data_IF_733290726450
#
_entry.id   IF_733290726450
#
_cell.length_a   1.000
_cell.length_b   1.000
_cell.length_c   1.000
_cell.angle_alpha   90.00
_cell.angle_beta   90.00
_cell.angle_gamma   90.00
#
_symmetry.space_group_name_H-M   'P 1'
#
loop_
_entity.id
_entity.type
_entity.pdbx_description
1 polymer ?
#
# COMPACT_ATOMS: atom_id res chain seq x y z
N UNK A 1 -3.23 34.13 20.06
CA UNK A 1 -2.27 32.73 19.50
C UNK A 1 -2.54 31.47 20.90
N UNK A 2 -2.23 32.10 22.32
CA UNK A 2 -2.59 31.10 23.57
C UNK A 2 -3.76 30.90 22.89
N UNK A 3 -4.80 31.50 22.80
CA UNK A 3 -6.36 30.52 23.00
C UNK A 3 -6.60 29.53 21.30
N UNK A 4 -5.47 29.91 20.15
CA UNK A 4 -5.70 28.84 19.23
C UNK A 4 -5.02 27.74 19.44
N UNK A 5 -3.76 27.93 20.22
CA UNK A 5 -2.88 26.85 20.66
C UNK A 5 -3.78 26.12 21.36
N UNK A 6 -4.03 26.55 22.48
CA UNK A 6 -5.01 25.79 23.94
C UNK A 6 -6.06 25.15 22.86
N UNK A 7 -6.97 25.89 22.26
CA UNK A 7 -8.01 24.91 21.23
C UNK A 7 -7.75 23.77 20.68
N UNK A 8 -6.78 24.00 19.81
CA UNK A 8 -5.93 22.55 18.95
C UNK A 8 -5.58 21.63 19.95
N UNK A 9 -4.86 21.86 21.21
CA UNK A 9 -4.39 20.73 21.92
C UNK A 9 -5.31 20.19 22.65
N UNK A 10 -6.49 20.92 22.81
CA UNK A 10 -7.77 20.32 23.49
C UNK A 10 -8.40 19.19 22.93
N UNK A 11 -7.98 18.24 21.64
CA UNK A 11 -8.72 17.60 20.64
C UNK A 11 -10.30 17.86 20.61
N UNK A 12 -11.07 18.83 21.54
CA UNK A 12 -12.15 19.21 21.30
C UNK A 12 -12.83 19.69 19.69
N UNK A 13 -11.94 20.76 19.35
CA UNK A 13 -12.18 21.19 17.82
C UNK A 13 -11.53 20.64 16.94
N UNK A 14 -10.23 20.14 16.80
CA UNK A 14 -10.18 19.02 16.31
C UNK A 14 -9.13 17.72 16.31
N UNK A 15 -9.38 16.67 15.37
CA UNK A 15 -8.99 15.36 16.27
C UNK A 15 -7.22 15.37 16.43
N UNK A 16 -6.26 15.85 15.80
CA UNK A 16 -4.95 16.09 15.84
C UNK A 16 -4.58 17.35 15.48
N UNK A 17 -3.58 17.79 16.59
CA UNK A 17 -2.44 18.77 16.09
C UNK A 17 -1.37 18.39 15.62
N UNK A 18 -0.91 19.07 14.46
CA UNK A 18 -0.12 19.40 13.30
C UNK A 18 0.30 20.18 13.81
N UNK A 19 -0.04 21.67 14.54
CA UNK A 19 0.82 22.81 14.51
C UNK A 19 2.07 23.21 15.68
N UNK A 20 2.68 23.54 15.33
CA UNK A 20 4.26 23.69 15.66
C UNK A 20 3.74 25.45 15.73
N UNK A 21 4.83 26.07 16.96
CA UNK A 21 5.11 27.14 17.22
C UNK A 21 5.64 28.27 15.62
N UNK A 22 6.86 27.50 14.84
CA UNK A 22 7.28 28.20 13.62
C UNK A 22 6.15 27.83 12.56
N UNK A 23 5.50 27.58 12.75
CA UNK A 23 4.14 27.03 11.76
C UNK A 23 3.08 28.32 11.90
N UNK A 24 3.30 29.15 12.18
CA UNK A 24 2.38 30.76 12.25
C UNK A 24 3.34 31.73 12.10
N UNK A 25 3.11 32.56 10.84
CA UNK A 25 4.27 33.78 11.04
C UNK A 25 3.30 34.82 11.20
N UNK A 26 3.44 35.67 11.42
CA UNK A 26 2.70 37.49 11.93
C UNK A 26 4.00 37.98 11.06
N UNK A 27 2.40 38.54 10.20
CA UNK A 27 3.28 40.08 9.33
C UNK A 27 2.28 41.29 9.98
N UNK A 28 2.60 41.62 10.65
CA UNK A 28 1.97 42.91 11.69
C UNK A 28 1.64 44.01 10.65
N UNK A 29 2.71 44.72 9.95
CA UNK A 29 2.86 45.17 9.56
C UNK A 29 1.67 45.25 8.08
N UNK A 30 1.19 44.64 7.68
CA UNK A 30 0.55 44.16 6.25
C UNK A 30 -1.32 43.39 7.37
N UNK A 31 -1.04 43.06 8.62
CA UNK A 31 -2.18 42.79 9.39
C UNK A 31 -2.43 40.92 8.80
N UNK A 32 -1.30 40.37 8.56
CA UNK A 32 -1.21 39.34 7.57
C UNK A 32 -1.48 38.31 8.90
N UNK A 33 -1.67 37.05 9.01
CA UNK A 33 -1.20 35.76 9.49
C UNK A 33 -1.21 34.47 8.81
N UNK A 34 -0.03 33.81 8.25
CA UNK A 34 0.24 33.07 7.57
C UNK A 34 0.10 31.79 8.72
N UNK A 35 -0.31 30.69 8.49
CA UNK A 35 -0.37 28.86 9.16
C UNK A 35 -0.02 28.05 8.17
N UNK A 36 1.41 27.35 8.29
CA UNK A 36 1.60 26.29 7.60
C UNK A 36 0.65 25.07 8.38
N UNK A 37 0.15 24.25 7.52
CA UNK A 37 -0.73 23.24 8.00
C UNK A 37 0.19 22.06 7.84
N UNK A 38 0.93 21.25 8.11
CA UNK A 38 1.38 20.43 7.89
C UNK A 38 0.28 18.80 7.85
N UNK A 39 0.36 18.33 6.56
CA UNK A 39 -0.02 16.42 6.62
C UNK A 39 0.21 15.77 7.93
N UNK A 40 -0.60 15.09 8.33
CA UNK A 40 -0.95 14.59 10.04
C UNK A 40 0.13 13.10 9.20
N UNK A 41 -0.08 12.44 10.18
CA UNK A 41 0.60 11.04 9.86
C UNK A 41 -0.74 9.66 9.74
N UNK A 42 -0.81 9.11 9.06
CA UNK A 42 -1.26 8.23 8.13
C UNK A 42 -2.35 7.76 9.34
N UNK A 43 -1.93 7.35 10.72
CA UNK A 43 -3.00 6.63 11.79
C UNK A 43 -3.91 7.94 11.75
N UNK A 44 -3.55 9.06 11.49
CA UNK A 44 -4.41 10.20 11.61
C UNK A 44 -5.65 10.92 10.53
N UNK A 45 -5.36 10.10 9.80
CA UNK A 45 -6.42 10.42 8.92
C UNK A 45 -7.27 9.43 8.60
N UNK A 46 -8.78 10.42 8.61
CA UNK A 46 -8.91 11.84 8.36
C UNK A 46 -8.63 12.55 9.51
N UNK A 47 -8.36 13.70 9.14
CA UNK A 47 -8.38 14.67 10.48
C UNK A 47 -10.29 15.55 10.16
N UNK A 48 -10.37 15.49 11.59
CA UNK A 48 -12.07 15.75 11.59
C UNK A 48 -12.23 16.53 12.30
N UNK A 49 -13.42 17.38 12.14
CA UNK A 49 -14.06 18.37 13.39
C UNK A 49 -14.51 18.11 14.47
N UNK A 50 -14.89 18.84 15.59
CA UNK A 50 -15.92 18.12 16.71
C UNK A 50 -15.83 16.93 16.68
N UNK A 51 -14.70 15.97 17.31
CA UNK A 51 -14.88 14.94 17.44
C UNK A 51 -16.00 14.27 16.55
N UNK A 52 -16.05 14.52 15.18
CA UNK A 52 -16.97 13.24 14.37
C UNK A 52 -16.45 13.17 12.87
N UNK A 53 -15.96 12.10 12.68
CA UNK A 53 -15.16 11.82 11.52
C UNK A 53 -15.94 11.67 10.48
N UNK A 54 -17.43 12.03 10.16
CA UNK A 54 -17.91 12.47 9.35
C UNK A 54 -17.65 14.11 8.77
N UNK A 55 -17.36 14.52 9.36
CA UNK A 55 -17.00 15.81 9.42
C UNK A 55 -15.25 16.51 9.00
N UNK A 56 -15.09 15.71 8.07
CA UNK A 56 -13.64 15.38 7.26
C UNK A 56 -13.95 16.58 6.01
N UNK A 57 -12.78 17.19 5.64
CA UNK A 57 -12.73 18.01 4.81
C UNK A 57 -11.40 17.92 3.23
N UNK A 58 -11.71 17.74 2.40
CA UNK A 58 -10.52 17.56 1.44
C UNK A 58 -10.17 19.23 0.70
N UNK A 59 -9.28 20.01 0.89
CA UNK A 59 -8.61 20.72 0.04
C UNK A 59 -8.78 20.29 -1.40
N UNK A 60 -9.58 21.03 -2.25
CA UNK A 60 -9.00 21.02 -3.98
C UNK A 60 -9.11 22.57 -4.64
N UNK A 61 -8.58 22.38 -5.96
CA UNK A 61 -8.06 23.92 -5.86
C UNK A 61 -8.29 24.85 -5.75
N UNK A 62 -10.06 25.50 -5.70
CA UNK A 62 -10.11 26.62 -4.89
C UNK A 62 -10.84 26.93 -3.32
N UNK A 63 -10.84 25.39 -3.11
CA UNK A 63 -12.02 25.28 -1.76
C UNK A 63 -11.78 24.19 -1.17
N UNK A 64 -12.37 24.38 0.16
CA UNK A 64 -12.87 23.25 1.10
C UNK A 64 -13.93 22.37 1.09
N UNK A 65 -13.85 21.26 0.84
CA UNK A 65 -14.94 20.63 0.33
C UNK A 65 -15.12 19.36 1.31
N UNK A 66 -16.74 19.16 2.07
CA UNK A 66 -16.55 17.79 3.05
C UNK A 66 -16.39 16.56 2.30
N UNK A 67 -16.07 15.61 2.88
CA UNK A 67 -15.97 14.47 2.21
C UNK A 67 -17.68 13.49 1.85
N UNK A 68 -17.66 13.26 1.24
CA UNK A 68 -18.63 12.31 1.01
C UNK A 68 -19.24 10.78 1.99
N UNK A 69 -19.74 10.09 2.16
CA UNK A 69 -19.58 8.91 2.66
C UNK A 69 -18.72 7.52 2.33
N UNK A 70 -19.14 7.96 0.59
CA UNK A 70 -18.35 6.90 0.20
C UNK A 70 -16.63 7.40 0.05
N UNK A 71 -16.25 9.09 0.00
CA UNK A 71 -14.95 9.41 -0.26
C UNK A 71 -14.48 9.27 1.54
N UNK A 72 -15.41 9.53 2.35
CA UNK A 72 -14.55 8.90 3.73
C UNK A 72 -14.60 7.56 4.04
N UNK A 73 -15.12 6.82 3.06
CA UNK A 73 -15.10 5.01 3.26
C UNK A 73 -14.30 4.85 2.69
N UNK A 74 -13.39 5.47 1.54
CA UNK A 74 -12.28 5.11 0.97
C UNK A 74 -10.90 5.40 1.67
N UNK A 75 -11.13 6.59 1.98
CA UNK A 75 -10.19 7.50 2.34
C UNK A 75 -9.99 6.44 3.99
N UNK A 76 -10.89 6.13 4.87
CA UNK A 76 -10.39 5.28 5.90
C UNK A 76 -9.64 4.06 5.65
N UNK A 77 -10.50 3.82 4.17
CA UNK A 77 -9.71 2.01 3.72
C UNK A 77 -8.53 2.66 2.84
N UNK A 78 -7.69 3.64 2.37
CA UNK A 78 -6.55 3.30 1.95
C UNK A 78 -6.06 3.52 3.14
N UNK A 79 -6.05 4.14 4.54
CA UNK A 79 -4.79 4.30 5.52
C UNK A 79 -4.97 3.28 6.02
N UNK A 80 -5.82 2.69 6.21
CA UNK A 80 -5.84 0.98 7.06
C UNK A 80 -4.81 -0.27 6.53
N UNK A 81 -4.11 0.55 4.80
CA UNK A 81 -3.74 -0.38 3.85
C UNK A 81 -2.37 -0.34 4.83
N UNK A 82 -1.66 0.47 5.67
CA UNK A 82 -0.39 -0.13 6.14
C UNK A 82 0.20 -1.09 6.18
N UNK A 83 0.13 -2.34 6.04
CA UNK A 83 0.46 -3.69 5.54
C UNK A 83 -0.35 -4.48 4.76
N UNK A 84 -1.18 -4.01 3.26
CA UNK A 84 -1.29 -5.12 2.69
C UNK A 84 -0.86 -6.55 2.76
N UNK A 85 0.79 -5.73 2.20
CA UNK A 85 1.33 -6.87 1.65
C UNK A 85 1.90 -7.94 2.38
N UNK A 86 1.97 -7.80 4.08
CA UNK A 86 2.42 -8.51 5.04
C UNK A 86 1.24 -9.55 5.39
N UNK A 87 0.03 -8.96 4.89
CA UNK A 87 -1.67 -9.56 5.49
C UNK A 87 -1.37 -11.11 5.16
N UNK A 88 -1.62 -11.91 6.23
CA UNK A 88 -1.90 -13.03 5.82
C UNK A 88 -3.18 -13.36 5.12
N UNK A 89 -3.68 -14.41 4.62
CA UNK A 89 -4.87 -14.61 3.78
C UNK A 89 -5.25 -15.90 3.94
N UNK A 90 -6.36 -15.92 4.79
CA UNK A 90 -6.95 -17.07 5.42
C UNK A 90 -7.08 -18.56 4.64
N UNK A 91 -7.05 -19.64 4.58
CA UNK A 91 -7.43 -21.12 4.05
C UNK A 91 -6.40 -20.98 2.81
N UNK A 92 -5.45 -20.28 2.81
CA UNK A 92 -4.23 -20.39 1.61
C UNK A 92 -3.15 -21.08 2.75
N UNK A 93 -2.34 -21.63 1.12
CA UNK A 93 -1.06 -22.90 1.59
C UNK A 93 -0.31 -22.62 0.51
N UNK A 94 0.41 -23.89 0.80
CA UNK A 94 1.67 -23.78 -0.22
C UNK A 94 0.87 -24.26 -2.34
N UNK A 95 -0.63 -24.77 -1.85
CA UNK A 95 -0.93 -24.98 -3.12
C UNK A 95 -1.51 -24.31 -4.40
N UNK A 96 -1.63 -22.79 -3.29
CA UNK A 96 -1.86 -21.68 -4.54
C UNK A 96 -0.73 -21.56 -4.58
N UNK A 97 0.34 -21.53 -4.41
CA UNK A 97 1.71 -21.37 -5.19
C UNK A 97 1.71 -22.05 -6.73
N UNK A 98 2.27 -21.35 -7.60
CA UNK A 98 3.03 -21.96 -8.59
C UNK A 98 4.31 -22.43 -8.25
N UNK A 99 4.48 -23.74 -8.22
CA UNK A 99 5.98 -24.08 -7.83
C UNK A 99 7.12 -23.98 -8.97
N UNK A 100 6.35 -24.15 -10.31
CA UNK A 100 7.17 -23.67 -11.28
C UNK A 100 8.19 -21.98 -11.21
N UNK A 101 7.31 -21.37 -10.94
CA UNK A 101 7.74 -19.81 -10.19
C UNK A 101 8.40 -19.76 -9.41
N UNK A 102 8.39 -20.82 -8.34
CA UNK A 102 9.02 -20.91 -6.93
C UNK A 102 10.36 -21.32 -7.84
N UNK A 103 10.46 -22.29 -8.33
CA UNK A 103 11.56 -23.05 -8.28
C UNK A 103 12.59 -21.75 -9.04
N UNK A 104 12.41 -21.14 -10.44
CA UNK A 104 12.83 -20.25 -10.94
C UNK A 104 13.40 -19.39 -10.52
N UNK A 105 12.42 -18.57 -9.55
CA UNK A 105 13.07 -17.62 -8.53
C UNK A 105 14.15 -17.94 -7.27
N UNK A 106 13.58 -19.33 -6.90
CA UNK A 106 15.03 -20.13 -6.57
C UNK A 106 16.41 -20.20 -6.95
N UNK A 107 16.33 -20.55 -7.77
CA UNK A 107 17.63 -20.36 -9.64
C UNK A 107 18.23 -18.86 -9.62
N UNK A 108 17.27 -17.65 -9.67
CA UNK A 108 17.54 -16.49 -9.74
C UNK A 108 18.61 -15.80 -8.41
N UNK A 109 18.10 -16.32 -7.37
CA UNK A 109 18.44 -16.19 -6.12
C UNK A 109 20.07 -16.80 -5.78
N UNK A 110 20.31 -17.61 -6.29
CA UNK A 110 21.50 -18.95 -6.48
C UNK A 110 22.44 -18.26 -7.22
N UNK A 111 21.93 -17.80 -8.18
CA UNK A 111 22.66 -17.00 -9.15
C UNK A 111 23.24 -15.46 -8.75
N UNK A 112 22.68 -14.87 -8.41
CA UNK A 112 22.79 -13.49 -7.37
C UNK A 112 23.16 -13.78 -6.43
N UNK A 113 23.00 -14.40 -5.11
CA UNK A 113 23.44 -14.82 -3.94
C UNK A 113 23.22 -16.15 -3.65
N UNK A 114 24.78 -16.97 -4.18
CA UNK A 114 24.78 -18.59 -3.77
C UNK A 114 25.25 -18.97 -2.72
N UNK A 115 25.77 -17.47 -1.94
CA UNK A 115 26.18 -18.64 -0.09
C UNK A 115 25.07 -18.18 0.68
N UNK A 116 23.60 -18.19 0.22
CA UNK A 116 22.28 -17.79 0.66
C UNK A 116 22.18 -19.02 1.81
N UNK A 117 21.85 -18.81 2.73
CA UNK A 117 21.09 -19.86 3.90
C UNK A 117 19.59 -20.85 3.22
N UNK A 118 19.33 -19.98 2.94
CA UNK A 118 17.94 -19.94 2.40
C UNK A 118 17.74 -20.84 1.39
N UNK A 119 18.57 -21.02 0.59
CA UNK A 119 18.64 -22.19 -0.64
C UNK A 119 18.17 -23.33 -0.33
N UNK A 120 18.98 -23.75 1.19
CA UNK A 120 18.87 -25.25 1.55
C UNK A 120 17.83 -25.35 2.45
N UNK A 121 16.81 -24.16 2.33
CA UNK A 121 15.24 -24.62 2.85
C UNK A 121 14.44 -25.18 2.14
N UNK A 122 13.23 -25.90 2.96
CA UNK A 122 12.28 -26.50 2.11
C UNK A 122 11.09 -25.27 1.46
N UNK A 123 10.39 -25.76 0.59
CA UNK A 123 9.72 -24.48 -0.08
C UNK A 123 8.75 -23.40 1.00
N UNK A 124 8.28 -24.42 1.89
CA UNK A 124 7.49 -23.21 2.82
C UNK A 124 8.40 -22.53 3.93
N UNK A 125 9.68 -23.35 4.64
CA UNK A 125 10.37 -22.65 4.94
C UNK A 125 10.99 -21.42 4.34
N UNK A 126 11.56 -21.51 3.57
CA UNK A 126 11.71 -20.63 2.63
C UNK A 126 10.62 -19.33 2.19
N UNK A 127 9.62 -19.54 2.04
CA UNK A 127 8.33 -18.55 1.70
C UNK A 127 8.26 -17.98 3.40
N UNK A 128 8.52 -18.84 4.22
CA UNK A 128 8.31 -18.10 5.27
C UNK A 128 9.41 -16.95 5.64
N UNK A 129 10.59 -17.28 5.69
CA UNK A 129 11.70 -17.03 5.71
C UNK A 129 11.87 -15.32 4.64
N UNK A 130 11.12 -15.39 3.47
CA UNK A 130 10.97 -14.43 2.77
C UNK A 130 9.93 -13.62 2.83
N UNK A 131 9.24 -13.82 3.82
CA UNK A 131 8.05 -12.94 3.97
C UNK A 131 6.59 -13.30 3.27
N UNK A 132 6.87 -14.74 2.50
CA UNK A 132 5.66 -14.93 1.29
C UNK A 132 4.58 -15.88 2.44
N UNK A 133 4.58 -16.29 3.29
CA UNK A 133 3.76 -17.05 4.30
C UNK A 133 4.46 -16.62 5.57
N UNK A 134 3.23 -16.44 6.36
CA UNK A 134 3.14 -16.13 7.79
C UNK A 134 2.20 -16.46 8.51
N UNK A 135 2.53 -16.40 9.77
CA UNK A 135 1.46 -16.62 10.53
C UNK A 135 0.76 -15.44 11.14
N UNK A 136 -0.39 -15.17 11.41
CA UNK A 136 -1.33 -14.37 12.39
C UNK A 136 -1.02 -14.98 13.41
N UNK A 137 -0.38 -14.04 14.51
CA UNK A 137 -0.47 -14.41 15.49
C UNK A 137 -1.71 -14.05 16.75
N UNK A 138 -2.46 -13.21 16.14
CA UNK A 138 -3.80 -12.49 17.15
C UNK A 138 -5.50 -13.44 16.67
N UNK A 139 -5.03 -13.69 15.63
CA UNK A 139 -6.39 -14.68 15.13
C UNK A 139 -6.21 -15.99 15.29
N UNK A 140 -4.50 -16.33 15.24
CA UNK A 140 -4.23 -17.54 15.37
C UNK A 140 -4.42 -18.63 13.86
N UNK A 141 -4.03 -17.81 13.11
CA UNK A 141 -3.87 -18.43 11.17
C UNK A 141 -2.70 -18.33 10.53
N UNK A 142 -2.65 -19.26 9.68
CA UNK A 142 -1.34 -19.09 8.57
C UNK A 142 -1.75 -19.14 7.54
N UNK A 143 -1.10 -18.74 6.11
CA UNK A 143 -1.20 -18.36 4.93
C UNK A 143 -0.50 -18.00 4.09
N UNK A 144 -0.23 -17.76 2.99
CA UNK A 144 0.43 -16.62 1.93
C UNK A 144 -0.07 -15.22 2.37
N UNK A 145 0.66 -14.54 2.42
CA UNK A 145 1.01 -13.18 2.34
C UNK A 145 0.18 -12.65 1.00
N UNK A 146 -0.35 -11.32 0.71
CA UNK A 146 -0.62 -10.41 -0.74
C UNK A 146 0.50 -10.59 -1.01
N UNK A 147 1.38 -10.96 -0.75
CA UNK A 147 3.37 -10.44 -1.43
C UNK A 147 3.40 -11.92 -1.87
N UNK A 148 3.49 -12.78 -1.00
CA UNK A 148 3.53 -14.00 -1.77
C UNK A 148 2.56 -14.64 -2.34
N UNK A 149 1.36 -14.15 -2.51
CA UNK A 149 0.39 -14.58 -3.55
C UNK A 149 0.52 -13.97 -4.77
N UNK A 150 0.88 -12.45 -4.88
CA UNK A 150 1.35 -11.60 -6.17
C UNK A 150 2.60 -12.38 -6.52
N UNK A 151 3.52 -12.49 -5.89
CA UNK A 151 4.78 -12.90 -6.26
C UNK A 151 5.23 -14.42 -6.94
N UNK A 152 4.29 -15.52 -6.41
CA UNK A 152 4.40 -16.80 -6.62
C UNK A 152 3.36 -17.39 -7.02
N UNK A 153 2.10 -16.75 -6.70
CA UNK A 153 0.64 -17.03 -6.99
C UNK A 153 0.34 -17.79 -8.23
N UNK A 154 -1.09 -18.56 -8.61
CA UNK A 154 -1.09 -19.36 -9.63
C UNK A 154 -2.57 -17.81 -9.71
N UNK A 155 -2.07 -17.74 -11.14
CA UNK A 155 -3.39 -16.55 -11.54
C UNK A 155 -4.52 -16.60 -11.48
N UNK A 156 -5.14 -17.84 -11.63
CA UNK A 156 -6.73 -17.76 -10.54
C UNK A 156 -7.00 -17.58 -9.53
N UNK A 157 -5.33 -18.18 -8.57
CA UNK A 157 -5.96 -17.25 -7.06
C UNK A 157 -5.67 -15.96 -6.87
N UNK A 158 -4.61 -15.57 -7.31
CA UNK A 158 -4.63 -14.27 -7.86
C UNK A 158 -6.01 -13.75 -8.10
N UNK A 159 -6.86 -14.02 -9.09
CA UNK A 159 -7.69 -13.01 -9.65
C UNK A 159 -8.84 -13.00 -8.84
N UNK A 160 -9.05 -14.22 -7.49
CA UNK A 160 -10.35 -14.43 -6.52
C UNK A 160 -10.11 -13.26 -5.67
N UNK A 161 -8.69 -13.31 -5.48
CA UNK A 161 -8.47 -12.59 -3.73
C UNK A 161 -8.05 -10.99 -4.29
N UNK A 162 -7.93 -10.93 -5.79
CA UNK A 162 -7.72 -9.11 -6.28
C UNK A 162 -8.46 -9.44 -7.86
N UNK A 163 -9.47 -9.12 -7.72
CA UNK A 163 -9.96 -9.21 -8.75
C UNK A 163 -9.67 -8.30 -10.31
N UNK A 164 -9.14 -7.06 -10.08
CA UNK A 164 -8.88 -6.13 -10.47
C UNK A 164 -7.09 -6.09 -10.87
N UNK A 165 -6.57 -7.16 -10.28
CA UNK A 165 -5.18 -7.69 -10.94
C UNK A 165 -5.41 -7.52 -12.40
N UNK A 166 -3.91 -6.48 -12.72
CA UNK A 166 -4.25 -6.93 -14.40
C UNK A 166 -2.44 -5.79 -14.28
N UNK A 167 -1.49 -6.65 -14.62
CA UNK A 167 -0.63 -6.01 -15.27
C UNK A 167 -0.33 -5.65 -17.12
N UNK A 168 0.83 -4.55 -16.85
CA UNK A 168 0.39 -3.93 -18.60
C UNK A 168 2.28 -3.43 -18.50
N UNK A 169 2.65 -3.83 -19.52
CA UNK A 169 4.15 -2.95 -19.94
C UNK A 169 4.11 -2.93 -21.41
N UNK A 170 4.60 -1.23 -21.52
CA UNK A 170 4.24 -1.16 -22.53
C UNK A 170 5.74 -0.15 -23.43
N UNK A 171 6.28 -0.56 -24.44
CA UNK A 171 7.14 0.40 -24.83
C UNK A 171 6.42 1.56 -25.90
N UNK A 172 7.35 2.73 -25.99
CA UNK A 172 6.67 3.48 -26.50
C UNK A 172 7.88 3.98 -27.46
N UNK A 173 8.11 3.90 -28.76
CA UNK A 173 9.38 4.39 -29.53
C UNK A 173 8.52 5.53 -30.60
N UNK A 174 8.76 6.69 -30.52
CA UNK A 174 8.04 8.32 -31.75
C UNK A 174 6.91 8.25 -31.37
N UNK A 175 6.21 8.99 -32.33
CA UNK A 175 5.08 9.30 -32.02
C UNK A 175 3.81 8.33 -32.47
N UNK A 176 4.03 7.20 -32.21
CA UNK A 176 3.36 6.25 -32.35
C UNK A 176 2.56 5.57 -31.37
N UNK A 177 1.18 5.31 -31.00
CA UNK A 177 0.21 5.15 -29.65
C UNK A 177 1.10 4.01 -29.36
N UNK A 178 1.35 2.68 -29.34
CA UNK A 178 2.70 1.66 -28.77
C UNK A 178 3.46 0.94 -29.76
N UNK A 179 4.69 1.01 -29.21
CA UNK A 179 5.57 0.00 -30.19
C UNK A 179 5.73 -1.63 -29.86
N UNK A 180 5.30 -2.05 -28.92
CA UNK A 180 5.01 -3.06 -27.88
C UNK A 180 4.71 -3.20 -26.94
N UNK A 181 3.91 -3.93 -26.43
CA UNK A 181 2.63 -4.24 -25.29
C UNK A 181 2.74 -5.86 -24.81
N UNK A 182 2.92 -6.25 -23.84
CA UNK A 182 2.95 -7.30 -23.07
C UNK A 182 1.95 -6.77 -21.38
N UNK A 183 0.90 -8.02 -21.41
CA UNK A 183 0.19 -8.20 -20.55
C UNK A 183 0.40 -9.32 -19.49
N UNK A 184 -0.31 -9.37 -18.63
CA UNK A 184 -0.71 -10.72 -18.21
C UNK A 184 -1.17 -11.97 -18.17
N UNK A 185 -2.43 -11.34 -19.24
CA UNK A 185 -3.08 -12.48 -19.97
C UNK A 185 -2.22 -12.70 -21.18
N UNK A 186 -1.18 -12.70 -21.74
CA UNK A 186 -0.10 -13.00 -22.68
C UNK A 186 0.58 -14.12 -22.10
N UNK A 187 0.79 -14.27 -20.53
CA UNK A 187 1.60 -14.80 -19.89
C UNK A 187 1.00 -16.81 -19.48
N UNK A 188 1.80 -17.68 -19.60
CA UNK A 188 0.99 -18.94 -19.35
C UNK A 188 0.78 -18.75 -17.63
N UNK A 189 1.81 -17.59 -17.30
CA UNK A 189 1.34 -17.57 -15.80
C UNK A 189 1.51 -16.36 -15.23
N UNK A 190 0.58 -15.81 -14.92
CA UNK A 190 0.13 -14.03 -14.85
C UNK A 190 0.92 -13.69 -13.54
N UNK A 191 1.45 -14.06 -12.48
CA UNK A 191 2.17 -13.68 -11.05
C UNK A 191 3.41 -12.48 -11.17
N UNK A 192 3.51 -11.54 -10.30
CA UNK A 192 4.58 -10.80 -10.59
C UNK A 192 5.79 -10.49 -10.83
N UNK A 193 6.71 -12.10 -10.64
CA UNK A 193 7.48 -12.85 -11.07
C UNK A 193 8.00 -13.49 -12.48
N UNK A 194 7.13 -14.09 -13.40
CA UNK A 194 7.21 -14.13 -14.19
C UNK A 194 6.51 -12.69 -15.24
N UNK A 195 5.99 -12.31 -15.05
CA UNK A 195 5.61 -11.26 -15.79
C UNK A 195 7.11 -10.10 -16.07
N UNK A 196 7.70 -9.95 -14.48
CA UNK A 196 8.87 -9.89 -14.33
C UNK A 196 10.09 -10.12 -15.32
N UNK A 197 9.92 -11.81 -15.27
CA UNK A 197 11.22 -12.23 -16.28
C UNK A 197 10.86 -12.03 -17.97
N UNK A 198 9.97 -11.51 -18.33
CA UNK A 198 9.24 -11.32 -20.20
C UNK A 198 9.40 -10.07 -20.40
N UNK A 199 9.87 -9.26 -18.99
CA UNK A 199 9.88 -7.57 -19.53
C UNK A 199 11.55 -7.48 -19.72
N UNK A 200 12.49 -8.40 -18.97
CA UNK A 200 13.71 -8.57 -19.16
C UNK A 200 14.31 -8.87 -20.32
#
# INVERSE_FOLDING_TARGET
MDDLFSQIRSGQKISVNTLKNNDIKIYSEKNVIAVYVRKADQTDIPVHINGNITQAYARFNSGDHKLNNIELKNLISSYNDINKDSKVIRNTGINEINSTTLAKYKQYLKVSSPASQNLVLSDLDFLKNIGAYSKNFNDNYEGLTYSGLLMFGKLETIRVFLPNYFLSYQVIENDERYSERITVDDLDDGNLFEFFLNIL
#
